data_IF_040300968960
#
_entry.id   IF_040300968960
#
_cell.length_a   1.000
_cell.length_b   1.000
_cell.length_c   1.000
_cell.angle_alpha   90.00
_cell.angle_beta   90.00
_cell.angle_gamma   90.00
#
_symmetry.space_group_name_H-M   'P 1'
#
loop_
_entity.id
_entity.type
_entity.pdbx_description
1 polymer ?
#
# COMPACT_ATOMS: atom_id res chain seq x y z
N UNK A 1 -9.33 -10.27 -6.20
CA UNK A 1 -9.52 -10.66 -5.21
C UNK A 1 -8.43 -12.22 -5.03
N UNK A 2 -7.40 -12.17 -4.53
CA UNK A 2 -6.14 -12.78 -4.12
C UNK A 2 -6.08 -13.64 -3.27
N UNK A 3 -6.90 -13.43 -1.85
CA UNK A 3 -7.46 -14.32 -1.44
C UNK A 3 -7.97 -15.36 -1.27
N UNK A 4 -8.64 -15.90 -2.42
CA UNK A 4 -9.49 -16.69 -2.93
C UNK A 4 -8.75 -18.15 -3.22
N UNK A 5 -7.67 -17.74 -3.70
CA UNK A 5 -6.95 -18.83 -4.16
C UNK A 5 -5.39 -18.95 -2.59
N UNK A 6 -5.29 -18.20 -1.82
CA UNK A 6 -4.02 -18.68 -0.74
C UNK A 6 -4.36 -19.96 -0.15
N UNK A 7 -3.69 -20.03 0.51
CA UNK A 7 -3.82 -21.65 1.06
C UNK A 7 -3.33 -21.00 2.73
N UNK A 8 -3.12 -20.01 3.00
CA UNK A 8 -2.27 -19.61 4.32
C UNK A 8 -2.80 -18.19 4.09
N UNK A 9 -3.05 -17.44 5.15
CA UNK A 9 -3.23 -16.03 5.56
C UNK A 9 -2.51 -16.10 6.86
N UNK A 10 -1.93 -14.92 6.51
CA UNK A 10 -1.26 -14.02 7.49
C UNK A 10 -1.59 -12.64 7.76
N UNK A 11 -1.74 -11.90 9.23
CA UNK A 11 -2.24 -10.76 9.20
C UNK A 11 -1.68 -10.06 10.50
N UNK A 12 -1.54 -9.32 10.96
CA UNK A 12 -1.03 -8.28 12.19
C UNK A 12 -2.56 -8.69 13.02
N UNK A 13 -3.67 -7.86 12.50
CA UNK A 13 -5.15 -8.41 13.03
C UNK A 13 -5.95 -9.97 13.26
N UNK A 14 -6.62 -9.86 13.88
CA UNK A 14 -7.30 -11.42 13.91
C UNK A 14 -8.30 -11.31 12.93
N UNK A 15 -8.38 -11.92 11.83
CA UNK A 15 -8.78 -12.04 11.05
C UNK A 15 -10.00 -13.29 10.40
N UNK A 16 -9.35 -14.22 11.63
CA UNK A 16 -10.09 -15.89 11.59
C UNK A 16 -10.70 -16.21 11.09
N UNK A 17 -11.91 -15.05 11.93
CA UNK A 17 -13.10 -15.60 11.54
C UNK A 17 -14.05 -14.79 10.29
N UNK A 18 -13.11 -14.66 9.27
CA UNK A 18 -13.52 -13.90 7.68
C UNK A 18 -13.06 -14.90 6.97
N UNK A 19 -11.81 -15.74 7.17
CA UNK A 19 -10.82 -17.00 6.51
C UNK A 19 -11.00 -18.33 7.53
N UNK A 20 -12.44 -18.81 7.84
CA UNK A 20 -12.36 -19.78 8.84
C UNK A 20 -12.63 -21.42 7.47
N UNK A 21 -12.40 -21.04 6.16
CA UNK A 21 -12.21 -22.20 5.03
C UNK A 21 -10.57 -22.52 5.37
N UNK A 22 -9.75 -21.24 5.65
CA UNK A 22 -8.42 -21.41 5.60
C UNK A 22 -7.11 -21.12 6.95
N UNK A 23 -6.11 -21.43 6.43
CA UNK A 23 -5.33 -21.61 7.69
C UNK A 23 -4.91 -20.23 7.91
N UNK A 24 -5.33 -19.83 8.98
CA UNK A 24 -4.96 -18.30 9.45
C UNK A 24 -4.58 -18.03 10.62
N UNK A 25 -3.06 -17.77 10.24
CA UNK A 25 -1.86 -17.56 11.21
C UNK A 25 -2.18 -15.87 11.55
N UNK A 26 -2.30 -15.58 12.93
CA UNK A 26 -1.48 -13.93 13.64
C UNK A 26 -0.66 -14.14 13.36
N UNK A 27 0.17 -12.75 12.85
CA UNK A 27 1.51 -12.43 12.82
C UNK A 27 1.65 -11.34 14.16
N UNK A 28 2.08 -12.03 15.44
CA UNK A 28 2.69 -11.63 16.66
C UNK A 28 3.96 -11.09 16.77
N UNK A 29 4.95 -12.13 16.05
CA UNK A 29 5.91 -11.02 15.64
C UNK A 29 6.85 -11.04 14.65
N UNK A 30 7.92 -10.15 14.74
CA UNK A 30 8.40 -9.39 13.05
C UNK A 30 8.48 -11.00 12.50
N UNK A 31 9.03 -12.05 12.76
CA UNK A 31 9.79 -12.73 11.87
C UNK A 31 8.30 -13.82 11.73
N UNK A 32 8.45 -14.16 10.40
CA UNK A 32 7.08 -14.99 9.42
C UNK A 32 7.53 -16.51 10.10
N UNK A 33 6.81 -16.89 10.65
CA UNK A 33 6.28 -18.42 11.62
C UNK A 33 6.42 -19.95 10.04
N UNK A 34 7.21 -19.36 9.36
CA UNK A 34 7.69 -20.46 8.35
C UNK A 34 9.39 -20.14 7.79
N UNK A 35 9.44 -21.69 7.10
CA UNK A 35 10.54 -22.26 7.08
C UNK A 35 11.17 -21.49 5.75
N UNK A 36 12.44 -21.50 5.36
CA UNK A 36 12.79 -20.86 4.17
C UNK A 36 12.44 -21.57 2.60
N UNK A 37 12.29 -21.02 1.96
CA UNK A 37 11.58 -21.52 0.92
C UNK A 37 10.31 -23.13 0.68
N UNK A 38 9.43 -21.96 2.18
CA UNK A 38 8.60 -23.02 2.28
C UNK A 38 7.12 -22.73 0.95
N UNK A 39 7.12 -21.90 0.53
CA UNK A 39 6.08 -21.09 -0.74
C UNK A 39 6.50 -20.95 -1.85
N UNK A 40 5.83 -22.06 -2.91
CA UNK A 40 6.57 -21.68 -4.14
C UNK A 40 6.03 -19.80 -4.81
N UNK A 41 5.38 -19.65 -4.00
CA UNK A 41 4.67 -18.10 -4.36
C UNK A 41 4.06 -17.49 -2.88
N UNK A 42 4.16 -16.22 -2.84
CA UNK A 42 3.90 -15.53 -1.69
C UNK A 42 3.37 -14.24 -2.38
N UNK A 43 1.90 -13.34 -1.63
CA UNK A 43 0.94 -12.68 -1.89
C UNK A 43 1.12 -11.40 -0.53
N UNK A 44 2.00 -10.54 -0.93
CA UNK A 44 1.68 -9.27 -0.11
C UNK A 44 1.22 -8.47 -0.39
N UNK A 45 -0.41 -8.55 -0.22
CA UNK A 45 -1.45 -7.24 -0.46
C UNK A 45 -2.03 -6.27 0.84
N UNK A 46 -1.61 -4.92 0.47
CA UNK A 46 -2.11 -4.32 1.75
C UNK A 46 -1.10 -4.51 3.23
N UNK A 47 0.10 -4.68 3.14
CA UNK A 47 0.79 -5.40 4.03
C UNK A 47 1.74 -4.66 4.66
N UNK A 48 2.93 -4.41 3.30
CA UNK A 48 3.65 -3.80 3.45
C UNK A 48 4.13 -2.34 4.58
N UNK A 49 3.04 -1.47 3.76
CA UNK A 49 2.71 -0.38 4.21
C UNK A 49 2.45 0.32 5.76
N UNK A 50 2.24 -0.91 6.55
CA UNK A 50 1.83 -1.15 8.08
C UNK A 50 3.32 -2.11 9.07
N UNK A 51 3.69 -2.36 8.41
CA UNK A 51 5.12 -2.77 9.01
C UNK A 51 6.00 -1.70 9.79
N UNK A 52 6.24 -1.91 10.84
CA UNK A 52 7.54 -1.18 11.55
C UNK A 52 8.80 -1.30 10.57
N UNK A 53 9.27 -2.56 10.51
CA UNK A 53 10.26 -2.64 9.80
C UNK A 53 10.09 -3.61 8.82
N UNK A 54 10.36 -2.29 7.39
CA UNK A 54 9.90 -2.76 6.43
C UNK A 54 11.44 -3.23 5.80
N UNK A 55 12.40 -3.26 5.88
CA UNK A 55 13.72 -4.06 5.66
C UNK A 55 13.44 -5.38 5.98
N UNK A 56 13.63 -5.63 7.20
CA UNK A 56 13.28 -6.55 7.72
C UNK A 56 12.19 -7.75 7.61
N UNK A 57 11.19 -6.72 7.03
CA UNK A 57 9.94 -7.45 6.47
C UNK A 57 9.71 -8.44 4.71
N UNK A 58 10.43 -7.20 3.90
CA UNK A 58 10.70 -7.82 2.84
C UNK A 58 11.45 -8.95 2.83
N UNK A 59 13.16 -8.85 3.60
CA UNK A 59 14.00 -10.03 3.24
C UNK A 59 13.13 -11.30 3.81
N UNK A 60 11.95 -11.31 5.29
CA UNK A 60 11.03 -12.21 5.45
C UNK A 60 10.59 -12.47 4.48
N UNK A 61 9.74 -12.18 3.20
CA UNK A 61 9.59 -12.68 1.60
C UNK A 61 10.48 -13.23 1.03
N UNK A 62 11.51 -12.56 0.62
CA UNK A 62 12.25 -13.40 0.19
C UNK A 62 12.54 -14.66 0.70
N UNK A 63 13.08 -14.50 2.25
CA UNK A 63 13.19 -15.86 2.79
C UNK A 63 12.30 -17.20 2.81
N UNK A 64 11.46 -16.86 2.46
CA UNK A 64 10.06 -17.97 2.44
C UNK A 64 9.42 -17.98 1.07
N UNK A 65 9.96 -17.64 0.13
CA UNK A 65 9.94 -17.80 -1.47
C UNK A 65 11.10 -17.13 -2.30
N UNK A 66 10.61 -17.89 -3.11
CA UNK A 66 11.37 -17.06 -4.11
C UNK A 66 11.23 -16.20 -5.41
N UNK A 67 9.35 -16.53 -5.21
CA UNK A 67 8.47 -15.66 -6.33
C UNK A 67 7.31 -14.96 -5.66
N UNK A 68 7.28 -14.06 -5.90
CA UNK A 68 5.73 -13.11 -5.27
C UNK A 68 6.00 -12.01 -6.01
N UNK A 69 3.90 -11.95 -5.13
CA UNK A 69 3.25 -10.44 -5.72
C UNK A 69 3.44 -9.26 -4.78
N UNK A 70 3.33 -8.20 -4.69
CA UNK A 70 3.27 -7.30 -3.86
C UNK A 70 2.18 -6.27 -4.64
N UNK A 71 1.20 -6.35 -3.88
CA UNK A 71 0.34 -4.57 -4.13
C UNK A 71 -0.09 -3.76 -2.92
N UNK A 72 0.33 -2.77 -3.27
CA UNK A 72 0.41 -1.37 -2.35
C UNK A 72 -0.55 -0.54 -2.82
N UNK A 73 -0.97 0.73 -1.84
CA UNK A 73 -1.53 1.68 -2.31
C UNK A 73 -0.28 3.03 -2.84
N UNK A 74 -0.82 3.17 -3.82
CA UNK A 74 0.03 4.36 -4.18
C UNK A 74 -0.05 5.38 -3.39
N UNK A 75 0.89 6.74 -3.44
CA UNK A 75 0.92 8.00 -2.53
C UNK A 75 -0.27 8.84 -2.41
N UNK A 76 -1.41 8.42 -4.09
CA UNK A 76 -2.69 9.07 -3.95
C UNK A 76 -3.46 8.39 -3.10
N UNK A 77 -3.38 7.30 -3.68
CA UNK A 77 -4.60 6.11 -2.49
C UNK A 77 -4.48 6.82 -0.82
N UNK A 78 -3.20 6.45 -0.66
CA UNK A 78 -3.09 6.84 0.37
C UNK A 78 -3.30 7.87 1.33
N UNK A 79 -3.00 8.94 0.64
CA UNK A 79 -3.68 10.51 0.95
C UNK A 79 -4.97 10.60 0.73
N UNK A 80 -5.73 9.85 -0.01
CA UNK A 80 -6.96 9.95 -0.11
C UNK A 80 -8.04 8.84 0.83
N UNK A 81 -7.46 8.08 1.40
CA UNK A 81 -8.58 7.77 2.17
C UNK A 81 -8.31 7.54 3.80
N UNK A 82 -9.22 7.37 4.47
CA UNK A 82 -9.25 7.86 5.91
C UNK A 82 -8.11 7.12 7.20
N UNK A 83 -9.20 5.73 6.86
CA UNK A 83 -8.48 4.55 7.80
C UNK A 83 -6.81 4.01 7.24
N UNK A 84 -6.28 5.11 5.90
CA UNK A 84 -5.02 4.69 5.99
C UNK A 84 -3.89 5.89 6.47
N UNK A 85 -4.43 7.14 6.91
CA UNK A 85 -3.95 8.11 7.73
C UNK A 85 -2.96 7.67 8.95
N UNK A 86 -4.11 6.30 9.77
CA UNK A 86 -3.49 6.77 10.65
C UNK A 86 -2.32 5.31 10.87
N UNK A 87 -2.62 4.70 9.73
CA UNK A 87 -2.37 3.04 9.76
C UNK A 87 -1.35 2.31 8.52
N UNK A 88 -0.83 3.43 8.04
CA UNK A 88 0.03 3.32 7.11
C UNK A 88 0.81 4.23 7.55
N UNK A 89 2.53 3.39 7.69
CA UNK A 89 3.94 3.77 8.21
C UNK A 89 4.57 4.38 6.88
N UNK A 90 4.32 4.03 5.77
CA UNK A 90 5.14 3.84 4.54
C UNK A 90 4.41 4.44 3.28
N UNK A 91 5.16 5.59 2.34
CA UNK A 91 4.87 5.68 0.99
C UNK A 91 5.90 4.97 -0.24
N UNK A 92 5.17 4.20 -0.96
CA UNK A 92 5.69 3.18 -2.09
C UNK A 92 5.48 3.87 -3.04
N UNK A 93 6.62 3.52 -4.17
CA UNK A 93 6.64 4.46 -5.20
C UNK A 93 7.57 3.29 -6.27
N UNK A 94 7.63 3.76 -7.54
CA UNK A 94 8.37 2.73 -8.61
C UNK A 94 9.05 3.57 -9.23
N UNK A 95 10.79 3.40 -9.24
CA UNK A 95 11.27 3.99 -10.04
C UNK A 95 11.42 3.04 -11.30
N UNK A 96 11.08 3.65 -12.23
CA UNK A 96 10.88 2.83 -13.82
C UNK A 96 12.36 2.90 -14.29
N UNK A 97 13.47 3.71 -13.86
CA UNK A 97 14.45 4.04 -14.85
C UNK A 97 15.34 3.07 -13.90
N UNK A 98 15.50 2.94 -12.39
CA UNK A 98 16.41 2.10 -12.16
C UNK A 98 16.05 0.88 -11.71
N UNK A 99 14.71 0.22 -12.23
CA UNK A 99 13.57 -0.67 -11.97
C UNK A 99 13.96 -0.91 -10.26
N UNK A 100 13.03 -0.30 -9.56
CA UNK A 100 13.44 -0.31 -8.26
C UNK A 100 11.86 -0.14 -7.40
N UNK A 101 11.74 -0.79 -5.98
CA UNK A 101 10.96 0.02 -5.20
C UNK A 101 10.87 1.05 -4.43
N UNK A 102 11.04 2.31 -4.58
CA UNK A 102 11.38 3.33 -3.24
C UNK A 102 10.30 3.44 -2.16
N UNK A 103 11.37 3.21 -1.13
CA UNK A 103 10.13 3.34 0.23
C UNK A 103 10.79 4.51 0.73
N UNK A 104 9.49 5.69 1.72
CA UNK A 104 9.95 6.85 2.14
C UNK A 104 8.70 6.52 3.07
N UNK A 105 8.86 7.48 4.44
CA UNK A 105 8.27 7.51 5.57
C UNK A 105 6.75 8.29 5.06
N UNK A 106 5.89 8.01 5.23
CA UNK A 106 4.66 8.28 5.16
C UNK A 106 4.26 9.84 5.73
N UNK A 107 3.94 10.71 4.39
CA UNK A 107 3.40 12.21 4.61
C UNK A 107 2.26 12.73 4.31
N UNK A 108 1.80 13.04 4.70
CA UNK A 108 0.21 13.42 4.58
C UNK A 108 -0.07 15.18 3.95
N UNK A 109 -0.15 14.71 2.98
CA UNK A 109 -0.27 15.87 2.00
C UNK A 109 -1.75 16.63 2.31
N UNK A 110 -2.66 16.37 2.52
CA UNK A 110 -4.06 16.84 2.32
C UNK A 110 -4.45 16.41 3.83
N UNK A 111 -5.76 16.53 3.99
CA UNK A 111 -6.45 15.80 5.13
C UNK A 111 -7.78 14.61 3.68
N UNK A 112 -8.10 13.85 4.26
CA UNK A 112 -8.48 12.60 3.60
C UNK A 112 -9.91 12.65 3.62
N UNK A 113 -10.26 12.45 2.17
CA UNK A 113 -12.23 12.25 1.85
C UNK A 113 -12.66 11.38 1.44
N UNK A 114 -12.27 10.47 1.69
CA UNK A 114 -12.86 9.22 0.78
C UNK A 114 -12.46 8.35 2.33
N UNK A 115 -13.72 6.67 1.83
CA UNK A 115 -13.30 5.92 2.94
C UNK A 115 -12.65 4.48 1.53
N UNK A 116 -12.38 3.22 2.62
CA UNK A 116 -11.87 2.39 2.07
C UNK A 116 -12.89 2.01 0.94
N UNK A 117 -14.25 1.93 1.53
CA UNK A 117 -15.55 1.33 1.00
C UNK A 117 -15.68 2.29 -0.46
N UNK A 118 -15.30 3.50 -0.48
CA UNK A 118 -15.50 4.62 -1.57
C UNK A 118 -14.08 4.57 -2.72
N UNK A 119 -12.72 4.05 -2.23
CA UNK A 119 -11.52 3.63 -3.12
C UNK A 119 -12.19 2.84 -3.83
N UNK A 120 -12.19 1.67 -2.99
CA UNK A 120 -12.29 0.26 -3.83
C UNK A 120 -13.35 0.56 -5.23
N UNK A 121 -14.58 1.15 -5.33
CA UNK A 121 -15.52 1.60 -6.41
C UNK A 121 -14.18 2.24 -7.68
N UNK A 122 -13.52 3.28 -7.25
CA UNK A 122 -12.68 3.72 -8.39
C UNK A 122 -11.43 3.14 -8.26
N UNK A 123 -10.71 2.11 -7.87
CA UNK A 123 -10.34 1.31 -8.11
C UNK A 123 -10.43 0.41 -8.88
N UNK A 124 -12.04 0.24 -9.33
CA UNK A 124 -12.23 -0.65 -10.70
C UNK A 124 -11.88 0.33 -11.88
N UNK A 125 -12.06 1.23 -11.81
CA UNK A 125 -11.32 2.07 -13.32
C UNK A 125 -10.23 2.85 -13.11
N UNK A 126 -9.30 2.72 -12.22
CA UNK A 126 -8.13 3.57 -12.21
C UNK A 126 -7.18 3.18 -11.09
N UNK A 127 -7.50 1.86 -11.00
CA UNK A 127 -6.71 1.17 -10.59
C UNK A 127 -4.51 1.09 -11.01
N UNK A 128 -4.25 1.12 -12.29
CA UNK A 128 -2.74 1.57 -12.28
C UNK A 128 -2.72 3.12 -11.79
N UNK A 129 -3.28 4.33 -10.68
CA UNK A 129 -3.00 4.79 -10.44
C UNK A 129 -3.42 5.34 -9.05
N UNK A 130 -3.90 4.16 -8.39
CA UNK A 130 -4.44 3.92 -7.14
C UNK A 130 -3.57 2.95 -6.27
N UNK A 131 -3.17 1.71 -6.96
CA UNK A 131 -2.73 0.61 -6.92
C UNK A 131 -0.70 0.62 -7.35
N UNK A 132 0.20 0.12 -6.75
CA UNK A 132 1.00 -0.23 -7.12
C UNK A 132 1.10 -1.63 -7.16
N UNK A 133 1.19 -2.45 -8.22
CA UNK A 133 1.70 -4.05 -8.30
C UNK A 133 3.20 -4.34 -8.78
N UNK A 134 3.69 -5.03 -8.35
CA UNK A 134 5.27 -5.28 -8.25
C UNK A 134 5.25 -7.38 -8.56
N UNK A 135 5.67 -7.75 -9.23
CA UNK A 135 5.72 -8.84 -9.70
C UNK A 135 7.48 -9.29 -9.37
N UNK A 136 7.87 -10.10 -8.64
CA UNK A 136 9.54 -10.23 -8.15
C UNK A 136 9.85 -11.79 -8.50
N UNK A 137 10.94 -12.08 -8.46
CA UNK A 137 11.75 -13.50 -8.40
C UNK A 137 13.15 -13.39 -8.00
N UNK A 138 13.45 -14.21 -7.02
CA UNK A 138 14.40 -14.25 -5.95
C UNK A 138 14.64 -13.25 -4.99
N UNK A 139 14.99 -11.49 -5.71
CA UNK A 139 15.13 -10.99 -5.23
C UNK A 139 14.30 -9.54 -5.42
N UNK A 140 13.89 -8.96 -4.29
CA UNK A 140 12.57 -7.45 -4.42
C UNK A 140 14.07 -6.33 -4.42
N UNK A 141 14.25 -5.60 -5.59
CA UNK A 141 15.04 -4.67 -5.24
C UNK A 141 14.31 -3.41 -4.88
N UNK A 142 14.76 -2.90 -4.02
CA UNK A 142 14.14 -1.90 -3.52
C UNK A 142 15.02 -0.62 -2.33
N UNK A 143 15.08 0.43 -2.31
CA UNK A 143 16.16 1.86 -1.76
C UNK A 143 14.86 2.63 -0.53
N UNK A 144 15.42 2.02 0.19
CA UNK A 144 14.58 3.12 1.78
C UNK A 144 15.30 4.84 1.24
N UNK A 145 14.34 5.43 1.54
CA UNK A 145 14.85 6.73 1.67
C UNK A 145 14.94 7.24 3.12
N UNK A 146 15.71 7.97 3.68
CA UNK A 146 15.87 8.45 5.04
C UNK A 146 15.56 9.89 5.44
N UNK A 147 15.62 10.80 4.33
CA UNK A 147 15.36 11.86 4.69
C UNK A 147 14.14 12.12 3.81
N UNK A 148 13.46 12.16 4.90
CA UNK A 148 12.32 12.84 4.57
C UNK A 148 12.42 14.44 4.14
N UNK A 149 12.43 14.93 2.99
CA UNK A 149 12.29 16.59 2.91
C UNK A 149 11.02 16.98 3.46
N UNK A 150 10.78 17.85 4.84
CA UNK A 150 9.70 18.17 5.16
C UNK A 150 9.02 19.51 4.74
N UNK A 151 9.81 19.94 3.36
CA UNK A 151 9.03 20.84 2.29
C UNK A 151 8.35 21.09 1.62
N UNK A 152 7.39 20.15 2.22
CA UNK A 152 6.12 19.80 1.51
C UNK A 152 5.17 21.26 1.83
N UNK A 153 4.57 21.85 1.10
CA UNK A 153 3.05 22.81 1.59
C UNK A 153 2.04 21.72 1.55
N UNK A 154 1.66 21.63 2.91
CA UNK A 154 -0.28 20.79 2.44
C UNK A 154 -0.95 21.80 1.52
N UNK A 155 -1.64 20.79 0.81
CA UNK A 155 -2.85 21.16 0.48
C UNK A 155 -4.41 21.41 0.96
N UNK A 156 -4.40 22.56 0.60
CA UNK A 156 -5.60 23.32 1.13
C UNK A 156 -6.68 22.39 0.70
N UNK A 157 -7.50 21.25 0.57
CA UNK A 157 -8.97 20.91 0.50
C UNK A 157 -9.92 22.10 0.02
N UNK A 158 -9.82 23.38 0.90
CA UNK A 158 -10.89 24.60 0.52
C UNK A 158 -10.40 25.00 -0.70
N UNK A 159 -9.00 25.45 -0.61
CA UNK A 159 -8.84 26.00 -1.89
C UNK A 159 -8.66 25.32 -3.16
N UNK A 160 -8.40 24.18 -3.21
CA UNK A 160 -9.45 23.36 -4.25
C UNK A 160 -10.74 23.24 -4.77
N UNK A 161 -11.81 23.33 -4.00
CA UNK A 161 -12.97 23.61 -3.95
C UNK A 161 -13.16 24.68 -4.66
N UNK A 162 -12.60 25.57 -3.56
CA UNK A 162 -13.29 27.22 -3.88
C UNK A 162 -12.40 27.27 -5.64
N UNK A 163 -11.48 26.65 -5.77
CA UNK A 163 -10.80 26.72 -7.90
C UNK A 163 -11.92 26.12 -8.54
N UNK A 164 -12.65 25.52 -8.15
CA UNK A 164 -13.50 24.30 -8.68
C UNK A 164 -14.78 24.76 -8.54
N UNK A 165 -15.04 25.68 -7.91
CA UNK A 165 -16.69 26.14 -7.61
C UNK A 165 -16.36 27.50 -9.24
N UNK A 166 -15.14 27.99 -8.90
CA UNK A 166 -15.15 29.13 -9.42
C UNK A 166 -14.91 29.14 -10.48
N UNK A 167 -14.39 28.15 -10.86
CA UNK A 167 -13.97 27.34 -12.51
C UNK A 167 -15.54 27.20 -13.27
N UNK A 168 -16.49 26.16 -12.23
CA UNK A 168 -17.62 26.17 -12.78
C UNK A 168 -18.54 27.19 -12.84
N UNK A 169 -18.89 28.06 -11.79
CA UNK A 169 -19.80 29.31 -12.01
C UNK A 169 -18.91 29.96 -13.55
N UNK A 170 -17.84 30.54 -13.63
CA UNK A 170 -17.09 30.96 -14.99
C UNK A 170 -17.80 30.07 -16.31
N UNK A 171 -17.94 28.17 -16.14
CA UNK A 171 -18.20 28.46 -17.10
C UNK A 171 -19.99 28.24 -17.38
N UNK A 172 -21.01 28.76 -16.57
CA UNK A 172 -22.29 28.40 -16.53
C UNK A 172 -22.70 29.93 -17.32
N UNK A 173 -21.53 31.11 -17.24
CA UNK A 173 -21.45 32.73 -17.40
C UNK A 173 -21.32 32.82 -18.89
N UNK A 174 -20.39 31.62 -19.42
CA UNK A 174 -20.22 31.33 -21.34
C UNK A 174 -21.46 31.71 -21.86
#
# INVERSE_FOLDING_TARGET
NSNKFAKVICDVQDLSNHYKDKKFIRLIEKKLPFKDKEFDFVIASHVIEHVEDVDFFIKELERVSSKGYIELPTMLEDNLVFENKKDHLWHMDFDDVENKLLISKKIQYFEPILTVASIKKLNEVFRGSLALELFWEDIIDYKINKDTDNTFKKISVLNLLKKYFSKRLRMFFK
#
